data_IF_605667350852
#
_entry.id   IF_605667350852
#
_cell.length_a   1.000
_cell.length_b   1.000
_cell.length_c   1.000
_cell.angle_alpha   90.00
_cell.angle_beta   90.00
_cell.angle_gamma   90.00
#
_symmetry.space_group_name_H-M   'P 1'
#
loop_
_entity.id
_entity.type
_entity.pdbx_description
1 polymer ?
#
# COMPACT_ATOMS: atom_id res chain seq x y z
N UNK A 1 4.24 -1.47 -5.64
CA UNK A 1 3.96 -2.93 -5.29
C UNK A 1 3.04 -3.60 -5.52
N UNK A 2 1.42 -2.44 -5.28
CA UNK A 2 -0.07 -3.19 -5.56
C UNK A 2 0.09 -3.36 -7.03
N UNK A 3 0.68 -3.25 -8.42
CA UNK A 3 0.90 -3.26 -9.24
C UNK A 3 1.58 -5.18 -9.46
N UNK A 4 2.18 -5.76 -8.75
CA UNK A 4 3.29 -7.02 -8.89
C UNK A 4 2.16 -7.89 -8.08
N UNK A 5 1.67 -7.69 -6.70
CA UNK A 5 1.04 -8.54 -5.58
C UNK A 5 -0.51 -8.39 -6.38
N UNK A 6 -1.23 -9.69 -5.54
CA UNK A 6 -2.62 -9.97 -5.19
C UNK A 6 -3.04 -8.55 -4.15
N UNK A 7 -3.65 -7.96 -4.65
CA UNK A 7 -4.29 -6.80 -3.40
C UNK A 7 -4.78 -7.37 -2.41
N UNK A 8 -5.81 -8.48 -2.57
CA UNK A 8 -6.92 -9.02 -1.88
C UNK A 8 -6.76 -10.44 -1.71
N UNK A 9 -5.29 -10.94 -1.44
CA UNK A 9 -4.62 -11.93 -0.96
C UNK A 9 -4.48 -11.43 0.80
N UNK A 10 -5.00 -12.21 1.33
CA UNK A 10 -4.90 -12.34 3.21
C UNK A 10 -3.89 -12.76 3.42
N UNK A 11 -3.01 -11.55 4.76
CA UNK A 11 -2.00 -11.97 5.35
C UNK A 11 -2.35 -13.52 6.10
N UNK A 12 -1.38 -14.69 6.17
CA UNK A 12 -1.77 -14.97 7.37
C UNK A 12 -0.90 -15.40 8.29
N UNK A 13 -1.54 -15.50 10.13
CA UNK A 13 -0.98 -15.49 10.90
C UNK A 13 -0.40 -14.09 11.28
N UNK A 14 -1.30 -12.96 11.06
CA UNK A 14 -0.62 -11.97 11.62
C UNK A 14 0.25 -11.57 12.82
N UNK A 15 0.58 -10.83 13.08
CA UNK A 15 1.59 -10.02 14.20
C UNK A 15 1.19 -9.34 15.05
N UNK A 16 1.49 -8.68 16.73
CA UNK A 16 2.08 -7.28 16.71
C UNK A 16 2.76 -7.37 17.61
N UNK A 17 3.85 -6.36 17.63
CA UNK A 17 5.33 -6.56 19.03
C UNK A 17 4.34 -6.74 20.39
N UNK A 18 4.97 -7.34 21.30
CA UNK A 18 5.01 -6.90 22.70
C UNK A 18 4.94 -6.12 23.29
N UNK A 19 4.64 -5.08 24.61
CA UNK A 19 4.53 -4.45 24.99
C UNK A 19 5.72 -3.63 25.43
N UNK A 20 7.29 -4.51 25.02
CA UNK A 20 8.28 -3.97 25.49
C UNK A 20 9.04 -3.75 24.17
N UNK A 21 8.35 -4.39 23.12
CA UNK A 21 8.89 -4.55 21.86
C UNK A 21 9.75 -5.75 21.45
N UNK A 22 10.24 -6.47 22.15
CA UNK A 22 10.88 -7.70 21.93
C UNK A 22 10.88 -8.62 21.45
N UNK A 23 9.67 -8.83 21.52
CA UNK A 23 8.76 -10.05 20.77
C UNK A 23 7.77 -9.83 19.66
N UNK A 24 7.26 -10.89 18.89
CA UNK A 24 6.23 -11.11 18.15
C UNK A 24 5.24 -11.99 18.76
N UNK A 25 3.89 -11.15 18.95
CA UNK A 25 2.85 -12.49 19.57
C UNK A 25 1.90 -12.23 18.12
N UNK A 26 1.34 -13.60 17.83
CA UNK A 26 -0.30 -13.55 17.36
C UNK A 26 -1.27 -12.37 17.92
N UNK A 27 -1.28 -12.29 16.24
CA UNK A 27 -2.51 -10.81 16.00
C UNK A 27 -4.00 -11.71 16.42
N UNK A 28 -4.33 -11.49 17.79
CA UNK A 28 -5.58 -11.96 17.60
C UNK A 28 -7.12 -10.92 17.46
N UNK A 29 -7.20 -10.55 16.88
CA UNK A 29 -8.18 -9.10 16.52
C UNK A 29 -9.28 -10.12 15.48
N UNK A 30 -10.73 -9.45 16.00
CA UNK A 30 -11.59 -9.94 14.87
C UNK A 30 -11.61 -9.99 13.06
N UNK A 31 -10.75 -9.01 12.90
CA UNK A 31 -10.46 -8.34 11.61
C UNK A 31 -8.89 -9.58 10.84
N UNK A 32 -9.29 -10.39 12.05
CA UNK A 32 -7.27 -10.87 11.84
C UNK A 32 -7.47 -11.69 9.99
N UNK A 33 -8.50 -12.01 9.84
CA UNK A 33 -8.38 -12.84 8.51
C UNK A 33 -9.20 -11.65 7.43
N UNK A 34 -8.94 -10.92 8.14
CA UNK A 34 -9.59 -9.47 6.61
C UNK A 34 -8.59 -8.65 6.35
N UNK A 35 -6.87 -9.15 6.76
CA UNK A 35 -6.12 -7.96 6.46
C UNK A 35 -5.30 -8.33 5.19
N UNK A 36 -5.49 -7.50 4.57
CA UNK A 36 -5.30 -7.86 3.10
C UNK A 36 -3.64 -7.22 2.38
N UNK A 37 -3.18 -7.61 1.65
CA UNK A 37 -1.67 -6.81 1.16
C UNK A 37 -2.20 -5.38 0.56
N UNK A 38 -3.19 -5.17 0.03
CA UNK A 38 -3.82 -4.42 -0.11
C UNK A 38 -3.61 -3.10 0.58
N UNK A 39 -4.34 -3.68 1.63
CA UNK A 39 -4.24 -2.86 3.21
C UNK A 39 -3.13 -2.88 4.13
N UNK A 40 -2.00 -3.49 4.40
CA UNK A 40 -0.80 -3.47 5.15
C UNK A 40 -0.14 -2.54 3.83
N UNK A 41 -0.03 -2.82 2.85
CA UNK A 41 0.81 -1.42 1.79
C UNK A 41 0.49 -0.33 2.24
N UNK A 42 -1.06 -0.31 2.13
CA UNK A 42 -1.43 1.25 2.41
C UNK A 42 -1.09 2.00 4.20
N UNK A 43 -0.91 1.07 5.14
CA UNK A 43 -1.16 1.18 6.44
C UNK A 43 0.79 1.12 6.31
N UNK A 44 1.81 0.97 5.56
CA UNK A 44 3.08 1.39 5.68
C UNK A 44 3.33 2.23 5.13
N UNK A 45 2.85 2.51 4.31
CA UNK A 45 2.71 4.24 3.37
C UNK A 45 2.46 5.00 4.63
N UNK A 46 1.21 4.79 5.20
CA UNK A 46 0.94 6.11 6.28
C UNK A 46 1.96 5.99 7.34
N UNK A 47 2.32 4.91 7.96
CA UNK A 47 3.31 4.78 9.13
C UNK A 47 4.72 5.42 8.86
N UNK A 48 5.19 5.25 7.39
CA UNK A 48 6.21 6.07 7.53
C UNK A 48 6.22 7.97 7.36
N UNK A 49 4.94 8.01 6.69
CA UNK A 49 5.02 9.18 6.71
C UNK A 49 4.16 10.07 8.19
N UNK A 50 3.59 9.10 8.42
CA UNK A 50 2.94 9.93 10.03
C UNK A 50 4.37 9.75 10.75
N UNK A 51 5.14 8.91 11.11
CA UNK A 51 6.31 8.87 11.75
C UNK A 51 7.75 9.75 11.70
N UNK A 52 8.05 9.94 10.37
CA UNK A 52 8.70 10.82 9.95
C UNK A 52 8.43 12.39 10.35
N UNK A 53 6.67 12.41 10.12
CA UNK A 53 6.35 13.70 9.53
C UNK A 53 5.67 14.68 10.90
N UNK A 54 4.86 13.74 11.44
CA UNK A 54 3.69 14.17 12.12
C UNK A 54 4.44 13.96 13.20
N UNK A 55 4.80 12.88 13.59
CA UNK A 55 5.22 12.18 15.02
C UNK A 55 6.80 13.46 15.39
N UNK A 56 7.29 13.69 14.67
CA UNK A 56 8.28 14.49 14.87
C UNK A 56 8.47 15.64 14.93
N UNK A 57 6.71 16.23 14.34
CA UNK A 57 6.42 17.46 14.13
C UNK A 57 6.70 18.54 12.85
N UNK A 58 7.34 17.70 12.10
CA UNK A 58 7.70 18.52 10.88
C UNK A 58 6.88 18.65 9.86
N UNK A 59 5.56 17.53 9.41
CA UNK A 59 4.30 18.03 8.71
C UNK A 59 3.11 17.99 9.39
N UNK A 60 2.23 18.10 8.42
CA UNK A 60 0.59 17.86 8.72
C UNK A 60 -0.09 16.82 8.29
N UNK A 61 -0.98 16.48 8.97
CA UNK A 61 -1.37 15.49 8.11
C UNK A 61 -2.30 15.65 6.68
N UNK A 62 -2.30 16.71 6.05
CA UNK A 62 -2.88 17.22 5.30
C UNK A 62 -1.05 16.81 3.74
N UNK A 63 -0.01 17.27 4.62
CA UNK A 63 0.97 16.93 3.57
C UNK A 63 1.13 15.60 3.12
N UNK A 64 1.06 14.56 4.58
CA UNK A 64 0.86 13.24 4.08
C UNK A 64 -0.02 12.69 3.37
N UNK A 65 -1.38 13.21 3.21
CA UNK A 65 -2.43 12.71 2.47
C UNK A 65 -2.14 12.96 1.47
N UNK A 66 -1.92 14.13 0.94
CA UNK A 66 -1.57 14.66 -0.19
C UNK A 66 -0.44 14.28 -1.05
N UNK A 67 0.57 14.01 -0.27
CA UNK A 67 1.61 13.63 -0.79
C UNK A 67 1.78 11.98 -1.62
N UNK A 68 0.74 10.82 -0.51
CA UNK A 68 0.56 9.60 -0.96
C UNK A 68 -0.01 9.74 -2.46
N UNK A 69 -0.74 10.19 -2.05
CA UNK A 69 -1.65 10.54 -3.33
C UNK A 69 -1.07 11.15 -4.51
N UNK A 70 -0.24 11.93 -4.60
CA UNK A 70 0.77 12.83 -5.99
C UNK A 70 1.59 11.33 -6.06
N UNK A 71 2.22 10.66 -4.90
CA UNK A 71 2.78 9.54 -5.15
C UNK A 71 2.29 8.20 -5.82
N UNK A 72 1.41 7.90 -5.86
CA UNK A 72 0.27 7.33 -6.99
C UNK A 72 0.17 7.19 -7.91
N UNK A 73 0.04 8.57 -8.06
CA UNK A 73 -0.40 9.01 -9.39
C UNK A 73 0.76 8.96 -10.46
N UNK A 74 1.71 9.78 -10.36
CA UNK A 74 3.17 9.54 -10.48
C UNK A 74 3.67 8.24 -10.67
N UNK A 75 2.98 7.44 -9.97
CA UNK A 75 3.72 5.57 -9.90
C UNK A 75 2.54 5.10 -11.06
N UNK A 76 1.32 5.47 -11.29
CA UNK A 76 0.17 4.79 -12.36
C UNK A 76 0.73 5.66 -13.65
N UNK A 77 1.35 6.94 -13.89
CA UNK A 77 1.82 7.23 -15.15
C UNK A 77 2.75 7.01 -15.68
N UNK A 78 4.00 6.44 -14.54
CA UNK A 78 5.48 5.88 -15.10
C UNK A 78 4.88 3.93 -15.39
N UNK A 79 4.16 3.18 -15.25
CA UNK A 79 3.62 1.88 -15.38
C UNK A 79 2.57 2.21 -16.62
N UNK A 80 1.70 3.07 -16.81
CA UNK A 80 1.23 3.44 -18.20
C UNK A 80 2.14 3.52 -19.25
N UNK A 81 3.15 4.40 -19.09
CA UNK A 81 4.60 4.40 -20.32
C UNK A 81 5.11 3.34 -20.23
N UNK A 82 5.81 2.86 -18.87
CA UNK A 82 6.24 1.31 -19.53
C UNK A 82 5.42 -0.04 -20.24
N UNK A 83 4.07 0.33 -19.75
CA UNK A 83 3.35 -0.69 -20.47
C UNK A 83 3.53 -0.98 -21.75
N UNK A 84 3.74 0.29 -22.38
CA UNK A 84 3.78 0.49 -24.07
C UNK A 84 5.10 -0.05 -24.62
N UNK A 85 6.06 -0.30 -23.61
CA UNK A 85 7.63 -0.96 -24.00
C UNK A 85 7.46 -2.44 -23.96
N UNK A 86 6.77 -2.85 -23.34
CA UNK A 86 6.50 -4.68 -23.02
C UNK A 86 5.77 -4.84 -24.43
N UNK A 87 6.86 -6.43 -25.33
CA UNK A 87 6.09 -7.27 -26.72
C UNK A 87 4.98 -8.46 -25.62
N UNK A 88 4.99 -8.82 -24.74
CA UNK A 88 4.30 -9.62 -23.72
C UNK A 88 2.64 -8.81 -23.65
N UNK A 89 1.57 -9.07 -24.08
CA UNK A 89 0.16 -8.50 -23.54
C UNK A 89 -0.15 -8.76 -22.17
N UNK A 90 -0.67 -7.92 -21.56
CA UNK A 90 -0.83 -8.18 -20.11
C UNK A 90 -1.87 -7.12 -19.82
N UNK A 91 -2.74 -7.20 -18.74
CA UNK A 91 -3.29 -6.31 -18.15
C UNK A 91 -3.70 -6.27 -16.46
N UNK A 92 -3.01 -5.35 -15.78
CA UNK A 92 -3.14 -5.33 -14.47
C UNK A 92 -4.19 -4.51 -14.13
N UNK A 93 -5.00 -5.08 -13.16
CA UNK A 93 -5.88 -4.33 -11.63
C UNK A 93 -5.32 -4.24 -10.36
N UNK A 94 -5.57 -3.11 -9.85
CA UNK A 94 -5.04 -3.14 -8.73
C UNK A 94 -5.66 -1.62 -7.79
N UNK A 95 -6.25 -2.07 -6.58
CA UNK A 95 -7.23 -0.75 -5.42
C UNK A 95 -6.57 0.17 -5.17
N UNK A 96 -6.61 1.37 -5.49
CA UNK A 96 -5.84 2.73 -5.74
C UNK A 96 -6.15 3.15 -3.97
N UNK A 97 -5.18 4.10 -3.63
CA UNK A 97 -5.60 4.80 -1.94
C UNK A 97 -7.33 5.11 -1.54
N UNK A 98 -7.94 5.77 -2.86
CA UNK A 98 -8.82 6.09 -2.61
C UNK A 98 -9.92 5.30 -2.48
N UNK A 99 -9.82 4.01 -2.97
CA UNK A 99 -10.57 2.42 -3.29
C UNK A 99 -11.46 2.26 -4.50
N UNK A 100 -10.87 3.30 -5.56
CA UNK A 100 -11.08 2.98 -6.80
C UNK A 100 -10.24 1.91 -7.66
N UNK A 101 -10.42 1.69 -8.79
CA UNK A 101 -9.49 0.71 -9.22
C UNK A 101 -8.29 1.60 -10.12
N UNK A 102 -6.95 1.13 -10.34
CA UNK A 102 -6.65 1.63 -11.56
C UNK A 102 -5.97 -0.16 -12.58
N UNK A 103 -6.27 0.39 -13.35
CA UNK A 103 -5.88 -0.31 -14.76
C UNK A 103 -4.79 -0.12 -16.05
N UNK A 104 -3.70 -1.03 -16.06
CA UNK A 104 -2.68 -0.62 -16.64
C UNK A 104 -2.73 -2.03 -17.22
N UNK A 105 -2.17 -1.65 -18.74
CA UNK A 105 -3.05 -2.56 -20.00
C UNK A 105 -1.59 -1.81 -21.27
N UNK A 106 -1.23 -3.01 -21.85
CA UNK A 106 -0.71 -2.67 -23.47
C UNK A 106 -1.49 -3.49 -24.76
N UNK A 107 -2.58 -4.30 -23.80
CA UNK A 107 -3.37 -5.36 -24.77
C UNK A 107 -3.86 -4.47 -26.20
#
# INVERSE_FOLDING_TARGET
MKFFFDGDFVVPNPVVPSSDGLSLQPYTGGDAGQITVNGELNKLAHNISFGHGIHSGIHWRSDTDSSIQLGEALAISILQDRALTYNEKFTVRFTKIDGTTATISNQ
#
